data_IF_606033772329
#
_entry.id   IF_606033772329
#
_cell.length_a   1.000
_cell.length_b   1.000
_cell.length_c   1.000
_cell.angle_alpha   90.00
_cell.angle_beta   90.00
_cell.angle_gamma   90.00
#
_symmetry.space_group_name_H-M   'P 1'
#
loop_
_entity.id
_entity.type
_entity.pdbx_description
1 polymer ?
#
# COMPACT_ATOMS: atom_id res chain seq x y z
N UNK A 1 -52.97 -2.87 -10.47
CA UNK A 1 -53.41 -2.56 -9.39
C UNK A 1 -52.60 -3.65 -8.17
N UNK A 2 -51.08 -2.75 -8.20
CA UNK A 2 -50.37 -3.43 -6.99
C UNK A 2 -50.41 -3.38 -5.95
N UNK A 3 -51.00 -4.59 -5.20
CA UNK A 3 -51.21 -4.78 -3.62
C UNK A 3 -49.60 -4.86 -3.20
N UNK A 4 -49.06 -3.61 -2.68
CA UNK A 4 -48.07 -3.45 -2.03
C UNK A 4 -48.73 -3.84 -0.64
N UNK A 5 -47.92 -4.80 -0.23
CA UNK A 5 -48.15 -5.38 0.98
C UNK A 5 -47.36 -4.49 2.13
N UNK A 6 -48.40 -4.25 2.95
CA UNK A 6 -47.77 -2.96 4.40
C UNK A 6 -46.45 -3.76 4.77
N UNK A 7 -45.36 -3.77 4.36
CA UNK A 7 -44.58 -3.76 5.22
C UNK A 7 -44.53 -3.50 6.47
N UNK A 8 -44.33 -4.79 7.67
CA UNK A 8 -44.55 -4.76 8.87
C UNK A 8 -43.70 -4.02 9.25
N UNK A 9 -43.79 -3.32 10.48
CA UNK A 9 -43.23 -2.07 11.29
C UNK A 9 -41.70 -2.24 11.76
N UNK A 10 -41.57 -3.38 11.75
CA UNK A 10 -40.53 -4.35 11.67
C UNK A 10 -39.21 -4.14 10.81
N UNK A 11 -39.78 -5.11 9.50
CA UNK A 11 -38.89 -4.81 8.20
C UNK A 11 -38.36 -3.70 8.10
N UNK A 12 -39.00 -2.62 8.05
CA UNK A 12 -38.10 -1.09 7.79
C UNK A 12 -37.44 -0.98 8.66
N UNK A 13 -37.47 -1.49 10.05
CA UNK A 13 -36.30 -0.76 11.09
C UNK A 13 -35.13 -1.76 10.71
N UNK A 14 -35.58 -2.91 10.27
CA UNK A 14 -33.91 -4.02 10.19
C UNK A 14 -33.63 -3.54 8.53
N UNK A 15 -34.39 -3.11 8.07
CA UNK A 15 -33.60 -2.46 6.64
C UNK A 15 -32.92 -0.91 7.01
N UNK A 16 -33.54 -0.36 7.65
CA UNK A 16 -32.76 0.93 7.72
C UNK A 16 -31.41 0.96 8.92
N UNK A 17 -31.38 -0.06 9.82
CA UNK A 17 -30.14 -0.57 10.39
C UNK A 17 -28.99 -1.06 9.63
N UNK A 18 -29.78 -2.22 8.30
CA UNK A 18 -28.70 -2.80 7.62
C UNK A 18 -28.23 -1.60 6.78
N UNK A 19 -28.64 -0.65 6.26
CA UNK A 19 -28.32 0.46 5.27
C UNK A 19 -27.53 1.27 6.66
N UNK A 20 -27.53 1.55 7.25
CA UNK A 20 -26.59 2.55 8.58
C UNK A 20 -25.30 1.64 8.08
N UNK A 21 -25.30 0.06 8.96
CA UNK A 21 -24.26 -0.34 9.21
C UNK A 21 -23.20 -0.63 7.89
N UNK A 22 -24.23 -0.56 6.65
CA UNK A 22 -22.98 -0.91 5.07
C UNK A 22 -22.43 0.68 5.15
N UNK A 23 -23.13 1.55 5.35
CA UNK A 23 -22.28 3.08 5.34
C UNK A 23 -21.19 3.03 6.05
N UNK A 24 -21.78 2.61 7.37
CA UNK A 24 -20.43 2.52 8.35
C UNK A 24 -19.25 1.58 7.91
N UNK A 25 -19.55 0.53 7.10
CA UNK A 25 -18.38 0.15 6.78
C UNK A 25 -17.78 0.34 5.39
N UNK A 26 -18.66 0.87 4.75
CA UNK A 26 -18.20 1.62 3.13
C UNK A 26 -17.20 2.64 3.30
N UNK A 27 -17.55 4.06 4.60
CA UNK A 27 -16.84 4.92 5.15
C UNK A 27 -15.42 4.58 5.51
N UNK A 28 -15.04 3.67 6.44
CA UNK A 28 -14.16 2.66 7.23
C UNK A 28 -13.54 2.44 5.68
N UNK A 29 -14.02 1.72 4.73
CA UNK A 29 -12.99 0.83 3.90
C UNK A 29 -12.61 2.23 3.72
N UNK A 30 -13.10 3.02 2.47
CA UNK A 30 -12.47 4.50 2.01
C UNK A 30 -11.68 4.80 3.01
N UNK A 31 -11.63 4.91 4.44
CA UNK A 31 -10.72 5.84 5.08
C UNK A 31 -9.29 4.88 5.20
N UNK A 32 -9.18 3.49 5.25
CA UNK A 32 -8.21 2.47 4.84
C UNK A 32 -7.47 2.79 3.98
N UNK A 33 -8.53 2.60 2.25
CA UNK A 33 -7.78 2.87 1.42
C UNK A 33 -6.99 4.15 1.12
N UNK A 34 -7.82 5.14 1.57
CA UNK A 34 -7.22 6.55 1.66
C UNK A 34 -5.63 6.66 2.75
N UNK A 35 -6.16 5.80 3.72
CA UNK A 35 -4.75 5.84 4.64
C UNK A 35 -3.56 4.77 3.89
N UNK A 36 -4.05 4.07 2.76
CA UNK A 36 -3.13 2.99 2.57
C UNK A 36 -2.47 3.47 1.45
N UNK A 37 -3.42 4.41 0.63
CA UNK A 37 -2.57 5.78 -0.81
C UNK A 37 -1.50 6.31 -0.26
N UNK A 38 -1.81 6.82 1.10
CA UNK A 38 -1.12 7.86 1.54
C UNK A 38 0.33 7.20 1.97
N UNK A 39 0.36 5.90 2.80
CA UNK A 39 1.73 5.31 2.90
C UNK A 39 2.34 5.06 1.80
N UNK A 40 1.42 4.30 0.74
CA UNK A 40 2.18 4.34 -0.63
C UNK A 40 3.00 5.50 -1.15
N UNK A 41 2.39 6.72 -1.63
CA UNK A 41 2.72 7.77 -1.34
C UNK A 41 4.05 7.74 -0.89
N UNK A 42 4.18 7.66 0.66
CA UNK A 42 5.48 8.24 1.25
C UNK A 42 6.55 6.85 1.08
N UNK A 43 6.08 5.64 0.56
CA UNK A 43 7.18 4.81 0.13
C UNK A 43 7.50 5.20 -0.83
N UNK A 44 6.98 6.13 -1.55
CA UNK A 44 7.54 6.09 -3.28
C UNK A 44 8.46 6.99 -3.38
N UNK A 45 7.74 8.02 -1.92
CA UNK A 45 8.92 9.20 -2.09
C UNK A 45 9.99 8.72 -1.60
N UNK A 46 10.47 8.15 -0.62
CA UNK A 46 11.66 7.32 0.20
C UNK A 46 11.89 6.45 -0.84
N UNK A 47 11.85 5.80 -1.73
CA UNK A 47 12.54 4.82 -3.37
C UNK A 47 13.14 5.91 -4.01
N UNK A 48 12.45 6.64 -3.97
CA UNK A 48 12.83 8.11 -5.03
C UNK A 48 14.40 8.20 -4.63
N UNK A 49 14.42 8.97 -3.14
CA UNK A 49 15.26 9.26 -2.29
C UNK A 49 16.44 7.74 -2.18
N UNK A 50 16.11 7.19 -2.15
CA UNK A 50 17.34 5.65 -1.73
C UNK A 50 17.68 5.87 -3.38
N UNK A 51 17.15 5.48 -4.52
CA UNK A 51 17.67 5.50 -5.76
C UNK A 51 18.94 6.61 -5.80
N UNK A 52 18.42 8.09 -5.51
CA UNK A 52 19.03 9.06 -5.79
C UNK A 52 20.30 8.71 -4.86
N UNK A 53 20.35 7.99 -3.36
CA UNK A 53 21.31 8.47 -2.53
C UNK A 53 22.18 7.03 -3.32
N UNK A 54 21.73 6.22 -3.65
CA UNK A 54 22.48 5.18 -4.36
C UNK A 54 23.15 5.23 -6.10
N UNK A 55 22.52 5.97 -6.64
CA UNK A 55 23.36 6.95 -7.32
C UNK A 55 24.71 7.73 -7.47
N UNK A 56 24.10 8.27 -6.16
CA UNK A 56 25.30 9.11 -5.78
C UNK A 56 26.54 8.46 -5.07
N UNK A 57 26.23 7.56 -4.32
CA UNK A 57 27.71 6.57 -3.88
C UNK A 57 27.80 5.73 -5.29
N UNK A 58 27.39 5.30 -6.06
CA UNK A 58 27.50 4.94 -7.20
C UNK A 58 28.75 6.01 -7.98
N UNK A 59 28.39 6.86 -7.90
CA UNK A 59 29.29 8.15 -9.01
C UNK A 59 30.44 8.55 -7.87
N UNK A 60 30.42 8.49 -6.62
CA UNK A 60 31.64 8.44 -5.66
C UNK A 60 32.21 7.34 -5.50
N UNK A 61 31.83 6.38 -5.61
CA UNK A 61 32.55 4.61 -6.32
C UNK A 61 33.60 5.03 -7.22
N UNK A 62 33.23 5.38 -8.27
CA UNK A 62 33.79 5.47 -9.44
C UNK A 62 33.08 4.44 -10.26
N UNK A 63 31.73 4.09 -10.00
CA UNK A 63 31.00 2.63 -10.86
C UNK A 63 30.22 3.11 -12.32
N UNK A 64 30.69 3.10 -13.12
CA UNK A 64 30.06 3.75 -14.50
C UNK A 64 29.80 2.95 -15.68
N UNK A 65 30.31 1.67 -14.87
CA UNK A 65 30.07 0.80 -16.20
C UNK A 65 28.82 -0.62 -15.87
N UNK A 66 28.10 -0.80 -16.77
CA UNK A 66 26.79 -1.79 -16.68
C UNK A 66 27.22 -3.10 -15.96
N UNK A 67 28.77 -3.38 -16.15
CA UNK A 67 28.70 -4.56 -15.74
C UNK A 67 29.11 -4.75 -14.07
N UNK A 68 29.48 -3.33 -13.83
CA UNK A 68 30.14 -2.88 -12.07
C UNK A 68 28.85 -2.58 -11.49
N UNK A 69 27.91 -1.89 -12.21
CA UNK A 69 26.27 -1.72 -11.72
C UNK A 69 26.37 -3.05 -11.22
N UNK A 70 25.54 -4.40 -12.39
CA UNK A 70 25.31 -5.39 -12.30
C UNK A 70 25.93 -6.28 -11.35
N UNK A 71 27.45 -5.83 -10.83
CA UNK A 71 28.27 -7.08 -9.73
C UNK A 71 27.52 -6.31 -8.38
N UNK A 72 27.11 -4.51 -8.22
CA UNK A 72 27.03 -4.57 -7.02
C UNK A 72 25.70 -4.82 -6.85
N UNK A 73 24.76 -4.78 -7.63
CA UNK A 73 23.35 -5.23 -7.30
C UNK A 73 23.12 -6.68 -6.82
N UNK A 74 24.47 -7.63 -7.62
CA UNK A 74 24.36 -8.65 -7.08
C UNK A 74 24.73 -9.15 -5.55
N UNK A 75 25.97 -8.42 -5.57
CA UNK A 75 26.42 -7.88 -3.95
C UNK A 75 25.48 -7.46 -3.02
N UNK A 76 25.11 -6.68 -2.97
CA UNK A 76 23.60 -6.16 -1.94
C UNK A 76 22.09 -7.27 -2.45
N UNK A 77 22.20 -7.96 -3.25
CA UNK A 77 20.85 -8.80 -3.00
C UNK A 77 22.07 -10.44 -2.27
N UNK A 78 23.03 -10.37 -2.45
CA UNK A 78 23.36 -11.97 -1.43
C UNK A 78 23.43 -11.58 0.14
N UNK A 79 23.85 -9.84 -0.01
CA UNK A 79 23.45 -9.39 1.40
C UNK A 79 22.27 -9.10 2.26
N UNK A 80 21.50 -8.72 1.30
CA UNK A 80 20.41 -8.95 1.82
C UNK A 80 19.44 -10.35 2.06
N UNK A 81 20.00 -11.08 1.48
CA UNK A 81 19.55 -12.90 1.45
C UNK A 81 20.61 -13.46 2.47
N UNK A 82 21.23 -12.67 3.55
CA UNK A 82 21.98 -13.46 4.53
C UNK A 82 21.51 -13.76 6.02
N UNK A 83 21.04 -14.44 6.54
CA UNK A 83 20.16 -15.24 7.78
C UNK A 83 20.60 -13.82 8.78
N UNK A 84 22.14 -13.27 8.92
CA UNK A 84 22.76 -12.49 9.50
C UNK A 84 21.89 -10.76 9.19
N UNK A 85 21.50 -10.28 8.71
CA UNK A 85 21.31 -9.08 8.04
C UNK A 85 19.97 -8.29 8.74
N UNK A 86 19.04 -9.86 9.48
CA UNK A 86 17.63 -9.41 10.02
C UNK A 86 17.51 -9.88 11.56
N UNK A 87 18.62 -10.40 12.01
CA UNK A 87 19.11 -10.80 13.49
C UNK A 87 19.26 -9.89 14.53
#
# INVERSE_FOLDING_TARGET
MDARSPEAPGGRALRDVAENLFQELQEHFQALTATLNLRMEEMGGRIEDLQKNVNDLMAQAGIDSPAQKHRLVASVSAALSSPWTFQ
#
